data_IF_109832630209
#
_entry.id   IF_109832630209
#
_cell.length_a   1.000
_cell.length_b   1.000
_cell.length_c   1.000
_cell.angle_alpha   90.00
_cell.angle_beta   90.00
_cell.angle_gamma   90.00
#
_symmetry.space_group_name_H-M   'P 1'
#
loop_
_entity.id
_entity.type
_entity.pdbx_description
1 polymer ?
#
# COMPACT_ATOMS: atom_id res chain seq x y z
N UNK A 1 6.03 -7.65 9.64
CA UNK A 1 4.85 -6.27 9.10
C UNK A 1 5.05 -6.34 8.00
N UNK A 2 3.64 -5.57 7.47
CA UNK A 2 3.17 -5.90 6.34
C UNK A 2 3.11 -4.45 6.48
N UNK A 3 3.79 -3.98 5.47
CA UNK A 3 2.93 -1.69 5.04
C UNK A 3 2.04 -1.92 4.29
N UNK A 4 0.75 -1.47 4.28
CA UNK A 4 -0.15 -1.22 2.38
C UNK A 4 0.31 0.43 2.64
N UNK A 5 0.10 0.79 1.40
CA UNK A 5 0.60 2.35 0.90
C UNK A 5 -0.41 2.63 -0.42
N UNK A 6 -0.40 3.47 -0.44
CA UNK A 6 -0.68 4.31 -2.03
C UNK A 6 -1.90 5.76 -1.73
N UNK A 7 -2.46 6.17 -3.00
CA UNK A 7 -2.84 7.32 -2.62
C UNK A 7 -4.65 6.92 -1.86
N UNK A 8 -4.76 7.87 -1.28
CA UNK A 8 -6.44 8.11 -1.10
C UNK A 8 -7.39 7.69 -2.08
N UNK A 9 -8.46 6.80 -1.44
CA UNK A 9 -9.32 5.83 -2.34
C UNK A 9 -8.91 5.07 -3.52
N UNK A 10 -7.32 4.52 -3.33
CA UNK A 10 -6.66 3.61 -3.78
C UNK A 10 -7.00 2.23 -3.30
N UNK A 11 -8.70 2.07 -2.17
CA UNK A 11 -8.65 1.28 -1.64
C UNK A 11 -8.09 -0.08 -0.73
N UNK A 12 -7.12 1.23 -0.05
CA UNK A 12 -6.22 -0.12 0.87
C UNK A 12 -7.13 -0.49 2.09
N UNK A 13 -7.88 0.44 2.70
CA UNK A 13 -8.52 -0.10 3.87
C UNK A 13 -9.48 -1.47 3.37
N UNK A 14 -10.25 -1.48 1.89
CA UNK A 14 -10.70 -2.62 1.43
C UNK A 14 -10.09 -3.90 1.50
N UNK A 15 -8.87 -3.53 0.85
CA UNK A 15 -7.76 -4.45 0.54
C UNK A 15 -7.50 -5.09 2.09
N UNK A 16 -7.58 -4.33 3.03
CA UNK A 16 -6.90 -5.02 4.66
C UNK A 16 -8.45 -5.71 5.15
N UNK A 17 -9.23 -5.08 4.74
CA UNK A 17 -10.55 -6.03 5.37
C UNK A 17 -10.83 -7.42 4.16
N UNK A 18 -10.39 -7.21 3.36
CA UNK A 18 -10.22 -8.54 2.64
C UNK A 18 -9.46 -9.44 3.07
N UNK A 19 -8.01 -9.20 3.01
CA UNK A 19 -7.32 -10.09 4.12
C UNK A 19 -7.53 -10.48 5.22
N UNK A 20 -8.36 -9.35 6.34
CA UNK A 20 -8.64 -9.79 7.64
C UNK A 20 -9.73 -10.79 7.43
N UNK A 21 -10.83 -10.95 6.41
CA UNK A 21 -11.82 -11.50 6.52
C UNK A 21 -11.40 -12.55 6.11
N UNK A 22 -10.28 -13.17 5.73
CA UNK A 22 -10.17 -14.94 5.70
C UNK A 22 -9.41 -14.92 6.60
N UNK A 23 -9.16 -14.40 7.80
CA UNK A 23 -8.83 -14.33 9.22
C UNK A 23 -9.35 -14.36 10.59
N UNK A 24 -9.91 -15.68 11.48
CA UNK A 24 -10.84 -15.64 12.10
C UNK A 24 -10.19 -14.67 13.56
N UNK A 25 -8.69 -14.38 13.93
CA UNK A 25 -8.27 -13.37 14.65
C UNK A 25 -8.18 -12.15 14.08
N UNK A 26 -8.78 -11.13 13.35
CA UNK A 26 -8.70 -10.00 13.31
C UNK A 26 -9.10 -9.55 14.25
N UNK A 27 -7.97 -8.33 15.01
CA UNK A 27 -7.82 -7.42 15.88
C UNK A 27 -7.22 -6.47 15.84
N UNK A 28 -8.36 -4.97 15.50
CA UNK A 28 -7.83 -3.64 15.03
C UNK A 28 -7.51 -3.29 16.51
N UNK A 29 -5.52 -2.88 16.70
CA UNK A 29 -5.79 -1.92 18.00
C UNK A 29 -5.44 -0.74 17.16
N UNK A 30 -5.66 0.36 17.53
CA UNK A 30 -5.75 1.33 17.20
C UNK A 30 -4.22 1.62 18.30
N UNK A 31 -3.33 1.93 17.64
CA UNK A 31 -1.90 2.76 18.48
C UNK A 31 -2.14 3.87 18.00
N UNK A 32 -2.38 4.59 19.81
CA UNK A 32 -2.45 6.17 19.59
C UNK A 32 -1.09 6.62 19.84
N UNK A 33 -0.54 6.96 18.67
CA UNK A 33 0.98 8.18 18.63
C UNK A 33 -0.07 9.37 17.77
N UNK A 34 0.00 10.02 19.04
CA UNK A 34 -0.83 11.38 18.62
C UNK A 34 -0.35 12.30 17.45
N UNK A 35 -1.68 12.12 16.45
CA UNK A 35 -1.41 12.74 15.10
C UNK A 35 -0.83 11.76 13.93
N UNK A 36 -0.91 10.66 14.08
CA UNK A 36 -0.30 9.50 13.00
C UNK A 36 -1.18 9.18 12.73
N UNK A 37 -1.87 9.07 10.87
CA UNK A 37 -2.48 8.64 10.80
C UNK A 37 -2.02 7.33 9.98
N UNK A 38 -1.66 6.33 11.06
CA UNK A 38 -1.75 4.78 10.40
C UNK A 38 -2.85 3.76 11.55
N UNK A 39 -3.04 2.53 11.21
CA UNK A 39 -3.32 1.42 11.75
C UNK A 39 -2.91 0.54 11.85
N UNK A 40 -2.82 -0.08 13.03
CA UNK A 40 -2.08 -1.72 12.95
C UNK A 40 -3.26 -2.52 12.84
N UNK A 41 -3.73 -3.32 12.55
CA UNK A 41 -4.00 -4.49 11.98
C UNK A 41 -3.72 -5.89 11.88
N UNK A 42 -3.63 -6.76 13.55
CA UNK A 42 -3.30 -7.91 13.32
C UNK A 42 -4.16 -8.98 13.36
N UNK A 43 -3.30 -10.02 11.62
CA UNK A 43 -4.02 -10.96 11.01
C UNK A 43 -3.76 -12.27 11.00
N UNK A 44 -4.26 -13.36 10.94
CA UNK A 44 -3.64 -14.68 10.88
C UNK A 44 -4.22 -15.27 9.52
N UNK A 45 -3.63 -15.52 8.68
CA UNK A 45 -3.22 -16.04 6.94
C UNK A 45 -2.60 -17.24 6.90
N UNK A 46 -3.18 -18.24 6.97
CA UNK A 46 -2.50 -19.77 7.09
C UNK A 46 -1.96 -19.97 8.48
N UNK A 47 -2.44 -19.62 9.34
CA UNK A 47 -2.02 -19.96 10.49
C UNK A 47 -0.71 -19.31 10.82
N UNK A 48 -0.34 -18.52 10.61
CA UNK A 48 0.78 -17.21 10.58
C UNK A 48 0.05 -16.24 11.08
N UNK A 49 0.57 -15.39 12.14
CA UNK A 49 0.13 -14.18 11.94
C UNK A 49 0.93 -13.06 11.50
N UNK A 50 0.50 -11.82 11.07
CA UNK A 50 0.99 -10.70 10.32
C UNK A 50 0.43 -9.32 10.91
N UNK A 51 0.97 -8.75 11.17
CA UNK A 51 0.62 -6.99 11.69
C UNK A 51 0.95 -6.38 10.74
N UNK A 52 -0.35 -5.64 10.22
CA UNK A 52 -0.43 -5.40 8.75
C UNK A 52 -0.79 -3.41 9.00
N UNK A 53 -0.09 -2.79 9.11
CA UNK A 53 0.24 -1.48 9.18
C UNK A 53 -0.68 -0.54 7.34
N UNK A 54 -1.71 -0.18 7.71
CA UNK A 54 -3.24 0.43 6.87
C UNK A 54 -2.52 1.87 7.16
N UNK A 55 -2.04 2.93 6.10
CA UNK A 55 -1.30 4.13 5.70
C UNK A 55 -2.46 5.21 5.54
N UNK A 56 -2.57 6.34 5.98
CA UNK A 56 -3.39 7.05 5.51
C UNK A 56 -3.02 7.58 3.84
N UNK A 57 -3.64 7.97 3.02
CA UNK A 57 -3.27 8.01 1.32
C UNK A 57 -2.42 9.42 1.77
N UNK A 58 -1.28 9.02 -0.05
CA UNK A 58 0.14 9.79 -0.12
C UNK A 58 -1.24 11.06 -0.20
N UNK A 59 -2.11 11.41 -1.11
CA UNK A 59 -2.30 12.52 -1.88
C UNK A 59 -3.71 12.95 -0.84
N UNK A 60 -3.91 12.34 0.73
CA UNK A 60 -5.10 12.93 1.23
C UNK A 60 -5.09 13.83 2.39
N UNK A 61 -5.50 14.90 1.78
CA UNK A 61 -5.51 16.40 2.32
C UNK A 61 -6.53 16.98 1.46
N UNK A 62 -6.64 18.25 2.60
CA UNK A 62 -8.09 19.27 2.68
C UNK A 62 -7.33 20.58 1.56
N UNK A 63 -7.83 20.52 0.68
CA UNK A 63 -7.17 21.77 -0.09
C UNK A 63 -6.33 22.18 -0.20
N UNK A 64 -5.05 21.93 -0.39
CA UNK A 64 -3.85 23.03 -0.18
C UNK A 64 -2.74 21.75 -1.01
N UNK A 65 -1.08 22.42 -1.25
CA UNK A 65 -0.06 21.56 -1.70
C UNK A 65 1.05 20.87 -0.36
N UNK A 66 0.50 21.29 0.63
CA UNK A 66 1.24 20.67 2.21
C UNK A 66 0.92 19.25 2.68
N UNK A 67 -0.99 18.88 2.46
CA UNK A 67 -0.77 17.41 2.90
C UNK A 67 -0.24 16.38 2.44
N UNK A 68 0.33 16.33 0.98
CA UNK A 68 0.91 14.94 0.31
C UNK A 68 2.04 15.07 1.30
N UNK A 69 3.02 16.00 1.12
CA UNK A 69 4.41 16.49 2.06
C UNK A 69 4.14 15.58 3.33
N UNK A 70 2.96 16.28 3.83
CA UNK A 70 2.98 15.56 5.57
C UNK A 70 2.50 13.88 5.14
N UNK A 71 1.84 13.40 4.41
CA UNK A 71 1.53 12.04 4.24
C UNK A 71 3.10 11.56 3.86
N UNK A 72 4.06 11.98 2.73
CA UNK A 72 4.71 10.98 3.06
C UNK A 72 5.62 11.74 3.98
N UNK A 73 5.71 12.29 5.00
CA UNK A 73 6.46 12.46 6.05
C UNK A 73 6.34 11.36 6.96
N UNK A 74 5.42 11.35 7.42
CA UNK A 74 4.31 9.97 8.42
C UNK A 74 4.81 8.96 7.85
N UNK A 75 4.34 8.65 6.24
CA UNK A 75 5.26 7.60 5.90
C UNK A 75 6.51 7.33 6.22
N UNK A 76 7.57 7.76 5.98
CA UNK A 76 8.98 7.46 6.03
C UNK A 76 8.91 7.69 7.73
N UNK A 77 8.21 8.49 8.85
CA UNK A 77 8.37 7.81 10.26
C UNK A 77 8.33 6.45 10.43
N UNK A 78 6.89 6.57 10.08
CA UNK A 78 6.06 4.61 9.60
C UNK A 78 7.46 3.61 9.27
N UNK A 79 8.17 3.79 8.45
CA UNK A 79 8.89 3.16 7.86
C UNK A 79 10.28 2.86 8.51
N UNK A 80 10.83 4.32 9.05
CA UNK A 80 11.89 3.98 9.76
C UNK A 80 11.51 3.80 11.56
N UNK A 81 10.34 3.93 11.92
CA UNK A 81 9.88 3.33 12.89
C UNK A 81 10.16 1.64 13.15
N UNK A 82 9.47 0.73 12.19
CA UNK A 82 9.21 -0.47 12.63
C UNK A 82 10.75 -0.74 11.88
N UNK A 83 11.52 -0.15 11.09
CA UNK A 83 12.82 -0.71 10.41
C UNK A 83 13.85 -0.52 11.85
N UNK A 84 13.62 0.00 13.02
CA UNK A 84 14.36 -0.20 14.17
C UNK A 84 13.64 -0.98 15.26
N UNK A 85 12.69 -1.28 14.75
CA UNK A 85 11.44 -2.48 16.26
C UNK A 85 11.81 -4.10 15.23
N UNK A 86 11.13 -4.23 14.38
CA UNK A 86 11.28 -5.29 13.85
C UNK A 86 11.85 -5.91 12.64
N UNK A 87 12.01 -4.72 11.62
CA UNK A 87 11.77 -4.60 10.01
C UNK A 87 10.60 -4.88 9.60
N UNK A 88 10.93 -4.49 8.18
CA UNK A 88 9.73 -4.68 7.84
C UNK A 88 9.90 -6.06 6.27
N UNK A 89 8.65 -6.87 6.18
CA UNK A 89 9.05 -7.53 5.91
C UNK A 89 8.17 -7.84 4.16
N UNK A 90 7.33 -7.33 3.96
CA UNK A 90 6.74 -6.84 2.52
C UNK A 90 6.17 -5.47 2.67
N UNK A 91 6.13 -4.72 1.48
CA UNK A 91 5.36 -3.72 1.05
C UNK A 91 4.33 -3.82 -0.27
N UNK A 92 3.15 -3.13 0.54
CA UNK A 92 1.70 -3.32 -0.65
C UNK A 92 1.48 -2.33 -0.92
N UNK A 93 2.09 -1.78 -2.18
CA UNK A 93 1.40 -0.88 -2.91
C UNK A 93 0.49 -0.90 -3.22
N UNK A 94 -0.81 -0.40 -3.14
CA UNK A 94 -1.93 -0.69 -3.37
C UNK A 94 -2.31 0.94 -4.56
N UNK A 95 -2.36 0.40 -5.59
CA UNK A 95 -3.31 1.25 -6.71
C UNK A 95 -4.50 0.67 -7.09
N UNK A 96 -5.55 2.08 -7.68
CA UNK A 96 -6.72 1.53 -8.00
C UNK A 96 -6.42 1.82 -9.82
N UNK A 97 -6.89 0.98 -10.47
CA UNK A 97 -7.22 0.95 -11.75
C UNK A 97 -7.23 2.00 -12.65
N UNK A 98 -8.90 2.86 -12.00
CA UNK A 98 -9.33 3.73 -12.45
C UNK A 98 -8.71 5.45 -12.81
N UNK A 99 -7.44 5.17 -11.74
CA UNK A 99 -6.69 6.69 -11.27
C UNK A 99 -5.53 7.08 -12.37
N UNK A 100 -5.39 7.99 -12.70
CA UNK A 100 -4.07 8.16 -13.28
C UNK A 100 -2.96 8.51 -12.51
N UNK A 101 -2.10 7.81 -13.56
CA UNK A 101 -0.58 7.06 -13.15
C UNK A 101 0.64 7.67 -12.63
N UNK A 102 0.62 9.03 -12.76
CA UNK A 102 1.32 10.39 -12.09
C UNK A 102 1.45 10.40 -11.15
N UNK A 103 0.42 10.31 -10.35
CA UNK A 103 0.65 10.01 -9.08
C UNK A 103 1.24 8.90 -8.34
N UNK A 104 0.79 7.88 -9.05
CA UNK A 104 1.34 6.18 -8.97
C UNK A 104 2.97 6.07 -9.03
N UNK A 105 3.52 6.91 -10.04
CA UNK A 105 4.96 7.45 -10.27
C UNK A 105 5.35 8.09 -8.56
N UNK A 106 5.09 8.97 -8.59
CA UNK A 106 5.84 10.37 -7.33
C UNK A 106 5.83 8.89 -6.07
N UNK A 107 4.73 8.80 -5.43
CA UNK A 107 4.35 7.70 -5.04
C UNK A 107 5.45 6.52 -5.05
N UNK A 108 5.61 5.71 -5.91
CA UNK A 108 6.93 4.68 -5.84
C UNK A 108 8.30 5.29 -5.62
N UNK A 109 8.64 6.32 -6.42
CA UNK A 109 10.22 6.89 -5.95
C UNK A 109 10.20 7.52 -4.72
N UNK A 110 9.02 7.64 -3.92
CA UNK A 110 9.55 8.62 -2.80
C UNK A 110 9.42 7.19 -1.33
N UNK A 111 8.96 5.82 -1.61
CA UNK A 111 9.02 4.55 -0.70
C UNK A 111 10.18 3.87 -1.16
N UNK A 112 10.44 3.73 -2.65
CA UNK A 112 11.87 3.20 -2.81
C UNK A 112 13.11 3.67 -2.29
N UNK A 113 13.20 5.03 -2.40
CA UNK A 113 13.97 5.67 -1.53
C UNK A 113 14.20 6.17 -0.33
N UNK A 114 12.51 5.99 0.42
CA UNK A 114 12.79 5.73 2.41
C UNK A 114 13.61 4.38 2.47
N UNK A 115 12.79 3.54 2.11
CA UNK A 115 13.48 2.26 2.34
C UNK A 115 15.10 1.83 2.41
N UNK A 116 15.25 3.00 1.84
CA UNK A 116 17.29 2.93 1.69
C UNK A 116 17.59 1.63 0.47
N UNK A 117 16.78 1.49 -0.54
CA UNK A 117 17.37 0.07 -1.33
C UNK A 117 17.79 -1.22 -0.76
N UNK A 118 16.90 -1.09 0.58
CA UNK A 118 16.98 -2.76 1.31
C UNK A 118 15.93 -3.53 0.59
N UNK A 119 16.31 -4.74 0.04
CA UNK A 119 15.81 -5.58 -0.34
C UNK A 119 14.55 -6.21 0.17
N UNK A 120 13.54 -5.41 0.73
CA UNK A 120 12.45 -5.63 1.03
C UNK A 120 11.10 -5.60 -0.15
N UNK A 121 11.07 -6.79 -0.50
CA UNK A 121 9.85 -7.00 -1.44
C UNK A 121 8.72 -6.38 -1.47
N UNK A 122 8.45 -5.65 -2.77
CA UNK A 122 7.16 -4.95 -2.81
C UNK A 122 6.20 -5.81 -3.81
N UNK A 123 4.81 -5.79 -3.27
CA UNK A 123 3.68 -6.32 -4.42
C UNK A 123 3.00 -5.27 -4.80
N UNK A 124 3.16 -5.23 -5.70
CA UNK A 124 1.54 -4.21 -6.58
C UNK A 124 0.13 -4.79 -5.96
N UNK A 125 -0.70 -3.99 -5.57
CA UNK A 125 -2.08 -4.30 -5.48
C UNK A 125 -2.83 -3.23 -6.77
N UNK A 126 -3.48 -4.41 -7.70
CA UNK A 126 -4.53 -3.20 -8.22
C UNK A 126 -5.65 -3.55 -8.02
N UNK A 127 -6.46 -2.27 -7.42
CA UNK A 127 -8.40 -2.51 -7.15
C UNK A 127 -8.58 -1.24 -8.13
N UNK A 128 -10.20 -1.49 -7.77
CA UNK A 128 -10.88 -0.61 -8.77
C UNK A 128 -11.15 -1.27 -10.06
N UNK A 129 -10.87 -2.47 -10.33
CA UNK A 129 -11.24 -3.19 -12.00
C UNK A 129 -13.07 -2.99 -11.99
N UNK A 130 -13.91 -3.27 -10.79
CA UNK A 130 -15.05 -3.96 -11.16
C UNK A 130 -15.86 -3.62 -12.49
N UNK A 131 -15.59 -2.37 -13.26
CA UNK A 131 -16.11 -1.85 -14.53
C UNK A 131 -15.40 -2.12 -15.53
N UNK A 132 -13.91 -3.06 -15.29
CA UNK A 132 -13.26 -3.38 -16.54
C UNK A 132 -13.58 -4.56 -16.97
N UNK A 133 -13.90 -4.55 -18.44
CA UNK A 133 -14.00 -5.91 -19.53
C UNK A 133 -13.11 -7.15 -18.90
N UNK A 134 -13.47 -8.11 -19.09
CA UNK A 134 -12.44 -9.22 -19.05
C UNK A 134 -12.04 -9.92 -17.73
N UNK A 135 -10.92 -10.42 -17.62
CA UNK A 135 -10.54 -11.28 -16.93
C UNK A 135 -9.42 -9.72 -15.96
N UNK A 136 -9.58 -10.09 -15.08
CA UNK A 136 -8.90 -8.74 -13.98
C UNK A 136 -7.05 -8.77 -14.53
N UNK A 137 -6.75 -10.08 -14.44
CA UNK A 137 -5.06 -10.12 -14.98
C UNK A 137 -4.87 -9.38 -16.15
N UNK A 138 -5.95 -9.54 -17.09
CA UNK A 138 -5.99 -8.71 -18.43
C UNK A 138 -5.50 -7.07 -18.30
N UNK A 139 -5.82 -5.96 -17.25
CA UNK A 139 -5.10 -5.25 -16.86
C UNK A 139 -4.04 -4.97 -16.30
N UNK A 140 -3.34 -5.89 -15.76
CA UNK A 140 -1.78 -6.06 -15.43
C UNK A 140 -1.07 -6.37 -16.94
N UNK A 141 -1.45 -7.22 -17.89
CA UNK A 141 -1.08 -7.30 -19.30
C UNK A 141 -0.96 -6.20 -20.07
N UNK A 142 -1.76 -5.43 -20.18
CA UNK A 142 -2.27 -4.30 -21.04
C UNK A 142 -1.38 -2.92 -20.45
N UNK A 143 -0.95 -2.76 -18.86
CA UNK A 143 -0.09 -2.06 -18.13
C UNK A 143 1.31 -2.43 -17.94
N UNK A 144 1.33 -3.63 -17.56
CA UNK A 144 2.97 -3.81 -17.37
C UNK A 144 4.47 -3.38 -18.02
N UNK A 145 4.09 -2.80 -19.19
CA UNK A 145 5.02 -2.92 -20.17
C UNK A 145 5.23 -0.87 -20.01
N UNK A 146 4.36 -0.14 -19.07
CA UNK A 146 4.67 0.74 -19.01
C UNK A 146 5.23 1.26 -17.04
N UNK A 147 4.88 0.47 -16.50
CA UNK A 147 5.20 0.45 -15.28
C UNK A 147 7.30 -0.42 -15.62
N UNK A 148 7.13 -1.25 -16.22
CA UNK A 148 8.70 -1.34 -16.68
C UNK A 148 9.16 0.05 -17.38
N UNK A 149 8.86 0.54 -17.85
CA UNK A 149 9.20 1.86 -18.89
C UNK A 149 9.42 3.28 -17.64
N UNK A 150 8.89 2.92 -16.61
CA UNK A 150 8.86 3.99 -15.46
C UNK A 150 9.99 3.74 -14.93
N UNK A 151 10.59 2.49 -14.88
CA UNK A 151 11.38 1.74 -13.71
C UNK A 151 11.28 1.70 -12.44
N UNK A 152 9.73 0.82 -12.97
CA UNK A 152 9.39 0.79 -11.21
C UNK A 152 9.33 -0.78 -11.73
N UNK A 153 9.68 -1.58 -10.12
CA UNK A 153 10.13 -3.03 -9.95
C UNK A 153 8.94 -3.70 -8.88
N UNK A 154 8.06 -4.41 -8.89
CA UNK A 154 7.75 -5.18 -8.14
C UNK A 154 7.97 -6.66 -8.27
N UNK A 155 7.81 -7.17 -6.93
CA UNK A 155 8.41 -8.74 -6.71
C UNK A 155 7.14 -9.60 -6.98
N UNK A 156 5.91 -9.13 -7.18
CA UNK A 156 4.60 -9.79 -7.42
C UNK A 156 3.94 -8.53 -7.89
N UNK A 157 2.62 -9.34 -8.09
CA UNK A 157 1.28 -8.39 -8.14
C UNK A 157 0.05 -9.10 -7.99
N UNK A 158 -0.99 -8.53 -7.63
CA UNK A 158 -2.37 -8.93 -7.84
C UNK A 158 -3.38 -8.32 -8.28
N UNK A 159 -4.14 -7.98 -8.89
CA UNK A 159 -5.44 -7.70 -9.90
C UNK A 159 -7.20 -7.66 -8.88
N UNK A 160 -7.17 -7.14 -8.25
CA UNK A 160 -8.78 -7.31 -7.32
C UNK A 160 -9.72 -6.78 -7.37
N UNK A 161 -11.23 -7.05 -7.37
CA UNK A 161 -12.51 -6.31 -6.92
C UNK A 161 -12.54 -6.18 -5.23
N UNK A 162 -13.01 -4.90 -5.03
CA UNK A 162 -12.88 -4.65 -3.88
C UNK A 162 -14.41 -3.94 -3.58
#
# INVERSE_FOLDING_TARGET
NIVVFGQSGAGKSSLINIIAGGSTAATSSRAIGRTFEYRKCDVEVHGKCYAIWDTAGLDEGSHGRAPAERAEENLKQLLHELVKVNGIDLLIHCVSGSRPRKALLNNYNLFYSAIGRKKVPIALVVTGLENEEGEMEEWWAANEAEFTALKMHFDAHACVTT
#
